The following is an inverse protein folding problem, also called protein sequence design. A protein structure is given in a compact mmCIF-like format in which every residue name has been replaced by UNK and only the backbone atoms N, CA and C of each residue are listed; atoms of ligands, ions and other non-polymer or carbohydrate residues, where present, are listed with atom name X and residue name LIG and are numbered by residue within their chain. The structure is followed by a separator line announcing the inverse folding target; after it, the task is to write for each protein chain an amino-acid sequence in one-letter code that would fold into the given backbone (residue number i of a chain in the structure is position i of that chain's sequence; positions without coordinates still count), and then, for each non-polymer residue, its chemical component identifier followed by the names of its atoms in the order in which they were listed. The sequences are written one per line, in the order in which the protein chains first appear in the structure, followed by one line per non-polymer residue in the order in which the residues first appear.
data_IF_221350192483
#
_entry.id   IF_221350192483
#
_cell.length_a   1.000
_cell.length_b   1.000
_cell.length_c   1.000
_cell.angle_alpha   90.00
_cell.angle_beta   90.00
_cell.angle_gamma   90.00
#
_symmetry.space_group_name_H-M   'P 1'
#
loop_
_entity.id
_entity.type
_entity.pdbx_description
1 polymer ?
#
# COMPACT_ATOMS: atom_id res chain seq x y z
N UNK A 1 -20.76 -8.05 6.45
CA UNK A 1 -20.79 -6.29 6.03
C UNK A 1 -19.86 -5.41 6.08
N UNK A 2 -18.55 -6.06 4.79
CA UNK A 2 -17.61 -5.29 4.95
C UNK A 2 -17.34 -4.06 4.33
N UNK A 3 -18.57 -3.71 3.49
CA UNK A 3 -18.03 -3.23 2.03
C UNK A 3 -19.13 -1.40 2.58
N UNK A 4 -19.58 -1.30 3.51
CA UNK A 4 -20.28 -0.08 3.91
C UNK A 4 -19.13 1.03 4.59
N UNK A 5 -17.82 0.63 5.01
CA UNK A 5 -16.51 1.00 4.91
C UNK A 5 -16.03 1.93 4.25
N UNK A 6 -16.19 1.25 3.18
CA UNK A 6 -15.42 1.45 2.01
C UNK A 6 -16.30 2.84 1.25
N UNK A 7 -17.33 3.58 1.61
CA UNK A 7 -17.72 4.27 1.23
C UNK A 7 -17.71 5.49 1.57
N UNK A 8 -17.55 5.38 3.02
CA UNK A 8 -16.91 7.00 3.69
C UNK A 8 -15.42 7.13 3.30
N UNK A 9 -14.56 6.28 3.36
CA UNK A 9 -13.15 6.60 2.79
C UNK A 9 -13.38 7.18 1.22
N UNK A 10 -14.45 6.83 0.55
CA UNK A 10 -14.02 7.18 -0.55
C UNK A 10 -14.49 8.36 -1.12
N UNK A 11 -15.60 8.83 -0.12
CA UNK A 11 -16.05 10.12 -0.17
C UNK A 11 -14.87 11.58 0.71
N UNK A 12 -14.34 10.99 1.60
CA UNK A 12 -13.50 11.58 2.38
C UNK A 12 -12.32 12.04 1.09
N UNK A 13 -12.01 10.83 0.80
CA UNK A 13 -10.85 11.10 -0.51
C UNK A 13 -11.32 12.10 -2.10
N UNK A 14 -12.78 12.26 -1.92
CA UNK A 14 -12.71 13.37 -3.18
C UNK A 14 -12.43 14.64 -2.61
N UNK A 15 -12.39 15.34 -1.31
CA UNK A 15 -11.78 16.33 -0.97
C UNK A 15 -10.31 16.42 -1.10
N UNK A 16 -9.26 15.72 -1.65
CA UNK A 16 -8.19 16.36 -2.00
C UNK A 16 -7.93 16.60 -3.59
N UNK A 17 -7.96 17.94 -3.14
CA UNK A 17 -7.57 18.58 -4.09
C UNK A 17 -5.73 18.86 -4.16
N UNK A 18 -4.62 18.16 -4.86
CA UNK A 18 -3.23 18.45 -4.92
C UNK A 18 -2.99 19.54 -5.31
N UNK A 19 -3.17 20.74 -4.72
CA UNK A 19 -2.48 22.24 -5.05
C UNK A 19 -1.63 21.94 -6.54
N UNK A 20 -2.26 22.47 -7.89
CA UNK A 20 -1.25 22.32 -9.00
C UNK A 20 0.23 23.57 -8.82
N UNK A 21 0.79 22.55 -9.02
CA UNK A 21 1.87 23.79 -9.99
C UNK A 21 3.50 23.01 -9.83
N UNK A 22 3.70 21.70 -9.25
CA UNK A 22 5.30 20.87 -9.47
C UNK A 22 4.88 19.64 -9.67
N UNK A 23 3.47 19.34 -10.82
CA UNK A 23 3.43 17.90 -10.35
C UNK A 23 4.15 16.55 -10.66
N UNK A 24 4.85 16.85 -11.08
CA UNK A 24 6.14 14.87 -11.54
C UNK A 24 6.56 14.83 -10.12
N UNK A 25 7.66 15.81 -9.92
CA UNK A 25 8.30 15.57 -8.52
C UNK A 25 7.05 15.42 -7.51
N UNK A 26 6.07 15.56 -6.93
CA UNK A 26 5.42 15.70 -6.29
C UNK A 26 4.62 14.17 -6.35
N UNK A 27 4.09 14.28 -7.48
CA UNK A 27 3.82 12.44 -8.00
C UNK A 27 4.45 11.45 -7.73
N UNK A 28 5.84 11.56 -8.17
CA UNK A 28 6.40 10.75 -7.81
C UNK A 28 7.06 10.24 -6.21
N UNK A 29 6.91 11.35 -5.73
CA UNK A 29 6.63 11.64 -4.13
C UNK A 29 6.01 10.47 -3.66
N UNK A 30 4.72 11.73 -3.58
CA UNK A 30 3.54 10.67 -3.29
C UNK A 30 3.61 9.14 -3.77
N UNK A 31 3.79 8.45 -5.06
CA UNK A 31 3.68 7.21 -5.22
C UNK A 31 4.52 6.48 -4.21
N UNK A 32 6.17 6.85 -4.13
CA UNK A 32 6.97 6.45 -3.52
C UNK A 32 6.44 6.20 -2.15
N UNK A 33 6.71 7.33 -1.63
CA UNK A 33 5.64 7.37 0.35
C UNK A 33 4.74 6.37 0.60
N UNK A 34 3.97 6.52 -0.20
CA UNK A 34 2.85 5.70 -0.23
C UNK A 34 2.94 4.31 -0.20
N UNK A 35 3.86 3.51 -0.88
CA UNK A 35 4.46 2.17 -0.99
C UNK A 35 4.92 1.88 0.52
N UNK A 36 5.72 2.82 0.59
CA UNK A 36 6.72 3.17 1.73
C UNK A 36 6.04 2.77 3.02
N UNK A 37 5.05 3.61 3.36
CA UNK A 37 3.99 3.09 4.17
C UNK A 37 3.04 1.99 4.38
N UNK A 38 2.78 1.47 3.01
CA UNK A 38 1.88 0.14 3.13
C UNK A 38 3.77 -0.65 4.01
N UNK A 39 4.78 -0.58 3.43
CA UNK A 39 5.36 -1.52 3.94
C UNK A 39 5.85 -1.45 5.02
N UNK A 40 5.87 -0.07 5.59
CA UNK A 40 5.74 0.17 7.56
C UNK A 40 4.81 -0.36 8.03
N UNK A 41 3.49 -0.66 7.58
CA UNK A 41 2.46 -1.11 7.88
C UNK A 41 2.14 -2.72 7.87
N UNK A 42 2.98 -3.09 6.86
CA UNK A 42 2.58 -4.42 6.60
C UNK A 42 4.19 -5.39 7.95
N UNK A 43 5.29 -4.54 7.99
CA UNK A 43 6.15 -4.67 9.09
C UNK A 43 5.84 -4.53 10.37
N UNK A 44 4.32 -3.59 10.86
CA UNK A 44 3.87 -3.68 12.08
C UNK A 44 2.57 -4.73 12.63
N UNK A 45 2.48 -5.30 11.36
CA UNK A 45 1.30 -6.40 11.12
C UNK A 45 2.16 -7.50 11.44
N UNK A 46 3.10 -7.88 10.44
CA UNK A 46 3.90 -8.69 11.22
C UNK A 46 4.64 -9.11 12.41
N UNK A 47 5.60 -7.21 12.78
CA UNK A 47 5.80 -7.79 14.52
C UNK A 47 4.43 -7.70 15.45
N UNK A 48 3.20 -7.16 15.16
CA UNK A 48 2.38 -7.46 16.24
C UNK A 48 2.33 -9.00 16.45
N UNK A 49 2.01 -9.56 15.86
CA UNK A 49 1.95 -11.05 15.91
C UNK A 49 2.95 -11.97 16.34
N UNK A 50 4.39 -11.64 15.89
CA UNK A 50 5.63 -12.08 16.74
C UNK A 50 5.85 -11.49 18.19
N UNK A 51 4.98 -10.43 18.26
CA UNK A 51 4.76 -9.57 19.62
C UNK A 51 3.99 -10.68 20.54
N UNK A 52 3.12 -11.15 19.89
CA UNK A 52 2.09 -12.45 20.92
C UNK A 52 2.88 -13.53 21.06
N UNK A 53 3.78 -13.92 20.86
CA UNK A 53 4.97 -14.84 21.01
C UNK A 53 5.78 -14.65 21.88
N UNK A 54 6.48 -13.87 21.49
CA UNK A 54 7.85 -13.29 22.67
C UNK A 54 7.57 -11.42 22.48
N UNK A 55 6.73 -11.13 24.10
CA UNK A 55 5.98 -10.21 24.65
C UNK A 55 7.36 -9.06 24.89
N UNK A 56 8.53 -9.53 24.98
CA UNK A 56 10.36 -8.70 25.56
C UNK A 56 10.73 -8.29 24.24
N UNK A 57 9.87 -8.33 23.23
CA UNK A 57 10.94 -7.94 21.55
C UNK A 57 10.25 -6.67 21.64
N UNK A 58 11.24 -5.93 21.56
CA UNK A 58 11.07 -4.22 20.83
C UNK A 58 10.82 -4.10 19.11
N UNK A 59 10.12 -3.32 18.83
CA UNK A 59 10.38 -2.80 17.53
C UNK A 59 11.53 -2.31 17.27
N UNK A 60 12.13 -1.57 17.76
CA UNK A 60 13.83 -1.37 17.50
C UNK A 60 14.74 -2.54 17.11
N UNK A 61 14.30 -3.41 17.82
CA UNK A 61 15.23 -4.78 17.70
C UNK A 61 14.94 -5.73 16.22
N UNK A 62 13.37 -5.92 16.58
CA UNK A 62 12.61 -6.19 14.68
C UNK A 62 13.14 -5.57 13.60
N UNK A 63 13.00 -4.24 13.86
CA UNK A 63 13.74 -3.64 12.42
C UNK A 63 14.90 -3.55 12.75
N UNK A 64 15.85 -3.23 12.96
CA UNK A 64 17.33 -3.40 13.08
C UNK A 64 17.62 -5.16 12.54
N UNK A 65 16.92 -5.94 12.51
CA UNK A 65 17.51 -7.53 12.39
C UNK A 65 16.23 -7.93 11.36
N UNK A 66 15.16 -7.33 10.99
CA UNK A 66 13.88 -8.00 10.49
C UNK A 66 13.62 -7.31 9.01
N UNK A 67 13.43 -6.40 9.59
CA UNK A 67 12.85 -5.19 8.24
C UNK A 67 13.64 -3.73 8.20
N UNK A 68 14.35 -3.60 8.59
CA UNK A 68 15.83 -2.64 7.81
C UNK A 68 16.02 -3.05 6.59
N UNK A 69 16.95 -2.24 6.00
CA UNK A 69 17.87 -2.12 4.80
C UNK A 69 17.79 -3.86 4.33
N UNK A 70 18.78 -4.50 5.54
CA UNK A 70 19.80 -5.68 5.04
C UNK A 70 18.70 -6.61 5.34
N UNK A 71 17.84 -6.79 6.25
CA UNK A 71 16.68 -7.35 7.19
C UNK A 71 16.11 -8.62 6.36
N UNK A 72 15.94 -9.87 6.40
CA UNK A 72 15.21 -10.83 5.98
C UNK A 72 13.98 -10.19 5.33
N UNK A 73 13.21 -9.29 5.65
CA UNK A 73 11.41 -8.44 5.53
C UNK A 73 11.70 -7.21 5.08
N UNK A 74 13.30 -7.06 4.67
CA UNK A 74 13.13 -5.66 4.09
C UNK A 74 12.80 -5.12 2.73
N UNK A 75 11.30 -6.07 2.34
CA UNK A 75 10.67 -5.58 1.46
C UNK A 75 9.06 -6.09 1.38
N UNK A 76 8.60 -4.85 0.85
CA UNK A 76 6.97 -5.41 0.55
C UNK A 76 6.74 -6.72 0.37
N UNK A 77 7.10 -7.05 -1.07
CA UNK A 77 7.06 -8.63 -1.32
C UNK A 77 7.79 -9.54 -0.83
N UNK A 78 8.35 -9.64 0.38
CA UNK A 78 8.67 -10.62 1.06
C UNK A 78 8.16 -10.75 2.18
N UNK A 79 7.57 -9.48 3.10
CA UNK A 79 6.90 -8.92 3.96
C UNK A 79 4.83 -9.73 3.40
N UNK A 80 4.31 -9.40 2.46
CA UNK A 80 3.06 -9.82 2.04
C UNK A 80 3.30 -11.42 1.64
N UNK A 81 4.47 -12.07 1.19
CA UNK A 81 4.59 -13.50 0.77
C UNK A 81 4.39 -14.13 2.19
N UNK A 82 5.19 -13.41 3.24
CA UNK A 82 5.18 -14.33 4.53
C UNK A 82 3.35 -14.41 5.60
N UNK A 83 3.09 -12.87 5.08
CA UNK A 83 1.71 -12.61 6.09
C UNK A 83 0.54 -13.75 5.56
N UNK A 84 0.65 -13.82 4.31
CA UNK A 84 -0.59 -14.94 3.82
C UNK A 84 -0.09 -16.03 4.45
N UNK A 85 0.94 -16.89 3.72
CA UNK A 85 1.34 -17.71 4.99
C UNK A 85 1.14 -17.98 6.15
N UNK A 86 1.25 -17.00 7.30
CA UNK A 86 0.60 -16.48 8.45
C UNK A 86 -1.05 -16.67 8.35
N UNK A 87 -1.50 -17.15 7.42
CA UNK A 87 -3.20 -16.56 7.64
C UNK A 87 -3.19 -14.83 7.92
N UNK A 88 -2.21 -13.95 7.71
CA UNK A 88 -2.67 -12.11 8.21
C UNK A 88 -3.57 -11.63 7.09
N UNK A 89 -3.27 -12.42 5.89
CA UNK A 89 -3.27 -11.32 4.48
C UNK A 89 -4.43 -12.48 3.60
N UNK A 90 -5.37 -12.00 2.68
CA UNK A 90 -6.11 -12.50 1.81
C UNK A 90 -4.89 -12.67 0.81
N UNK A 91 -5.16 -13.96 -0.18
CA UNK A 91 -4.41 -13.97 -1.89
C UNK A 91 -4.57 -12.77 -2.37
N UNK A 92 -5.58 -12.36 -2.53
CA UNK A 92 -6.33 -10.73 -3.01
C UNK A 92 -5.59 -9.81 -2.73
N UNK A 93 -5.01 -9.26 -1.33
CA UNK A 93 -4.83 -8.48 -0.89
C UNK A 93 -3.15 -8.23 -1.31
N UNK A 94 -2.67 -9.84 -1.00
CA UNK A 94 -1.13 -10.06 -1.93
C UNK A 94 -1.08 -9.70 -2.88
N UNK A 95 -2.08 -9.79 -3.77
CA UNK A 95 -2.12 -9.54 -5.92
C UNK A 95 -1.93 -7.91 -5.64
N UNK A 96 -2.76 -7.32 -4.81
CA UNK A 96 -3.07 -5.50 -4.64
C UNK A 96 -1.79 -5.19 -4.09
N UNK A 97 -1.43 -5.57 -3.09
CA UNK A 97 0.36 -4.84 -2.23
C UNK A 97 0.99 -5.30 -3.52
N UNK A 98 1.72 -6.13 -4.07
CA UNK A 98 2.36 -6.62 -5.15
C UNK A 98 2.60 -5.41 -6.39
N UNK A 99 1.33 -4.85 -6.44
CA UNK A 99 1.25 -4.23 -7.70
C UNK A 99 1.50 -2.58 -7.19
N UNK A 100 1.43 -2.61 -6.19
CA UNK A 100 2.27 -1.38 -5.38
C UNK A 100 3.99 -1.29 -4.79
N UNK A 101 4.06 -2.46 -4.79
CA UNK A 101 5.55 -2.75 -5.00
C UNK A 101 6.21 -2.26 -6.06
N UNK A 102 5.55 -2.81 -7.27
CA UNK A 102 5.78 -2.44 -8.67
C UNK A 102 5.70 -1.34 -9.10
N UNK A 103 4.60 -0.83 -8.62
CA UNK A 103 4.03 0.88 -8.98
C UNK A 103 5.67 1.07 -8.16
N UNK A 104 6.21 1.54 -6.58
CA UNK A 104 7.04 1.84 -6.44
C UNK A 104 8.90 1.41 -7.14
N UNK A 105 8.92 0.40 -7.28
CA UNK A 105 9.88 -0.18 -8.19
C UNK A 105 10.26 0.56 -9.71
N UNK A 106 9.29 1.23 -10.32
CA UNK A 106 9.20 1.49 -11.51
C UNK A 106 9.45 2.82 -11.38
N UNK A 107 8.61 3.91 -10.39
CA UNK A 107 8.49 4.98 -9.69
C UNK A 107 10.53 5.41 -9.36
N UNK A 108 10.52 4.19 -8.31
CA UNK A 108 12.69 4.67 -8.04
C UNK A 108 13.75 4.48 -9.08
N UNK A 109 13.30 3.67 -10.19
CA UNK A 109 14.14 3.09 -11.05
C UNK A 109 13.96 4.29 -12.27
N UNK A 110 12.80 4.37 -12.82
CA UNK A 110 12.60 5.40 -13.69
C UNK A 110 12.35 6.93 -13.14
N UNK A 111 13.74 8.11 -13.48
CA UNK A 111 13.39 9.04 -13.22
C UNK A 111 12.88 10.09 -14.14
N UNK A 112 12.44 9.73 -15.17
CA UNK A 112 11.66 10.65 -15.82
C UNK A 112 10.51 10.02 -16.35
N UNK A 113 9.57 9.20 -15.27
CA UNK A 113 7.98 8.90 -15.11
C UNK A 113 7.17 10.05 -14.95
N UNK A 114 6.77 10.41 -15.51
CA UNK A 114 5.71 10.97 -16.19
C UNK A 114 4.14 10.47 -14.70
N UNK A 115 2.99 11.75 -14.87
CA UNK A 115 1.84 11.01 -14.03
C UNK A 115 1.13 9.91 -14.56
N UNK A 116 -0.08 9.65 -13.57
CA UNK A 116 -0.83 8.27 -13.92
C UNK A 116 -1.73 8.58 -15.28
N UNK A 117 -1.87 9.61 -15.69
CA UNK A 117 -2.85 10.45 -17.11
C UNK A 117 -1.98 9.79 -18.60
N UNK A 118 -0.43 10.38 -18.14
CA UNK A 118 0.71 10.36 -18.79
C UNK A 118 1.56 9.00 -19.27
N UNK A 119 1.28 8.09 -18.04
CA UNK A 119 2.23 6.76 -17.77
C UNK A 119 1.21 5.66 -18.54
N UNK A 120 1.11 5.20 -19.61
CA UNK A 120 -0.30 4.15 -19.66
C UNK A 120 0.18 2.69 -19.12
N UNK A 121 1.55 2.50 -18.95
CA UNK A 121 2.09 1.61 -18.28
C UNK A 121 1.98 1.42 -16.06
N UNK A 122 1.84 2.91 -15.83
CA UNK A 122 1.34 2.52 -14.39
C UNK A 122 -0.15 2.96 -14.52
N UNK A 123 -0.61 3.65 -15.01
CA UNK A 123 -2.37 3.68 -15.11
C UNK A 123 -2.96 2.12 -15.23
N UNK A 124 -2.38 1.48 -16.45
CA UNK A 124 -3.15 -0.01 -16.48
C UNK A 124 -2.74 -1.36 -15.32
N UNK A 125 -1.01 -0.43 -14.96
CA UNK A 125 -0.99 -1.54 -13.34
C UNK A 125 -2.17 -1.33 -11.79
N UNK A 126 -2.41 0.29 -12.15
CA UNK A 126 -3.33 0.70 -11.29
C UNK A 126 -5.23 0.03 -11.56
N UNK A 127 -5.06 0.42 -12.66
CA UNK A 127 -6.48 -0.35 -12.91
C UNK A 127 -6.05 -1.67 -13.10
N UNK A 128 -5.13 -2.50 -13.12
CA UNK A 128 -5.26 -4.06 -12.69
C UNK A 128 -5.63 -4.48 -11.29
N UNK A 129 -5.40 -3.62 -10.23
CA UNK A 129 -5.65 -3.39 -9.27
C UNK A 129 -7.52 -4.36 -8.76
N UNK A 130 -7.60 -5.24 -8.32
CA UNK A 130 -8.70 -6.19 -8.02
C UNK A 130 -9.56 -5.30 -7.38
N UNK A 131 -9.29 -3.87 -6.06
CA UNK A 131 -10.16 -3.57 -5.61
C UNK A 131 -10.79 -2.69 -6.27
N UNK A 132 -10.03 -1.86 -7.33
CA UNK A 132 -10.76 -1.02 -8.59
C UNK A 132 -11.52 -2.36 -8.95
N UNK A 133 -11.66 -2.81 -9.59
CA UNK A 133 -12.29 -4.08 -10.14
C UNK A 133 -13.60 -4.29 -9.12
N UNK A 134 -13.65 -4.37 -8.15
CA UNK A 134 -14.66 -4.72 -7.23
C UNK A 134 -15.18 -3.49 -6.88
N UNK A 135 -14.83 -2.23 -7.23
CA UNK A 135 -15.60 -1.07 -6.44
C UNK A 135 -16.14 0.30 -7.84
N UNK A 136 -17.66 0.06 -7.91
CA UNK A 136 -18.47 0.61 -8.90
C UNK A 136 -18.22 2.05 -8.41
N UNK A 137 -17.81 2.66 -7.48
CA UNK A 137 -17.85 4.02 -6.86
C UNK A 137 -16.18 4.29 -7.39
N UNK A 138 -15.13 3.52 -7.86
CA UNK A 138 -13.73 3.70 -8.49
C UNK A 138 -13.92 3.50 -9.85
N UNK A 139 -14.78 3.29 -10.47
CA UNK A 139 -15.08 3.30 -11.92
C UNK A 139 -15.13 4.23 -12.65
N UNK A 140 -15.75 5.56 -11.73
CA UNK A 140 -15.64 7.20 -12.06
C UNK A 140 -14.38 7.91 -12.18
N UNK A 141 -13.14 7.56 -10.83
CA UNK A 141 -12.21 8.16 -10.43
C UNK A 141 -11.17 8.24 -11.83
N UNK A 142 -10.63 9.06 -12.03
CA UNK A 142 -9.33 8.88 -12.54
C UNK A 142 -8.06 8.13 -12.18
N UNK A 143 -7.07 8.05 -12.27
CA UNK A 143 -5.71 7.13 -11.90
C UNK A 143 -5.85 7.35 -11.19
N UNK A 144 -5.11 8.43 -10.40
CA UNK A 144 -4.55 8.73 -9.57
C UNK A 144 -5.78 8.87 -7.97
N UNK A 145 -7.25 9.24 -8.22
CA UNK A 145 -8.13 8.75 -7.83
C UNK A 145 -8.17 7.48 -6.99
N UNK A 146 -8.06 6.37 -8.03
CA UNK A 146 -7.74 5.30 -7.99
C UNK A 146 -6.81 4.61 -7.09
N UNK A 147 -5.69 5.40 -7.62
CA UNK A 147 -4.41 4.75 -6.69
C UNK A 147 -4.81 5.10 -5.25
N UNK A 148 -4.81 6.21 -4.86
CA UNK A 148 -5.15 6.63 -3.42
C UNK A 148 -5.96 6.37 -2.68
N UNK A 149 -7.15 5.85 -3.27
CA UNK A 149 -8.30 5.22 -2.50
C UNK A 149 -8.21 3.40 -2.24
N UNK A 150 -7.34 2.92 -3.64
CA UNK A 150 -6.85 1.89 -2.80
C UNK A 150 -5.87 1.41 -1.98
N UNK A 151 -5.13 2.62 -2.47
CA UNK A 151 -3.63 3.03 -1.10
C UNK A 151 -4.52 3.45 0.64
N UNK A 152 -5.57 3.83 0.62
CA UNK A 152 -5.96 4.33 1.77
C UNK A 152 -6.37 3.11 2.63
N UNK A 153 -7.36 2.47 1.70
CA UNK A 153 -8.46 0.91 1.93
C UNK A 153 -7.18 0.32 2.52
N UNK A 154 -6.11 -0.10 1.88
CA UNK A 154 -4.65 -0.87 2.66
C UNK A 154 -4.40 -0.65 3.12
N UNK A 155 -4.02 0.54 3.40
CA UNK A 155 -3.04 1.20 4.81
C UNK A 155 -4.16 1.04 5.90
N UNK A 156 -5.36 1.63 6.00
CA UNK A 156 -6.06 1.30 7.18
C UNK A 156 -6.55 -0.38 7.50
N UNK A 157 -6.55 -0.98 6.33
CA UNK A 157 -6.94 -2.45 6.55
C UNK A 157 -5.94 -3.27 7.59
N UNK A 158 -4.54 -2.65 7.38
CA UNK A 158 -3.50 -3.48 7.53
C UNK A 158 -3.21 -2.62 9.12
N UNK A 159 -3.52 -1.47 9.30
CA UNK A 159 -3.32 -1.02 10.50
C UNK A 159 -4.62 -1.79 11.47
N UNK A 160 -5.85 -1.53 11.12
CA UNK A 160 -6.82 -2.05 11.68
C UNK A 160 -6.57 -3.48 11.98
N UNK A 161 -5.87 -4.81 11.34
CA UNK A 161 -5.73 -5.88 11.54
C UNK A 161 -4.69 -6.18 12.69
N UNK A 162 -3.20 -5.04 12.41
CA UNK A 162 -2.22 -4.82 13.55
C UNK A 162 -2.89 -4.76 14.90
N UNK A 163 -3.65 -3.99 15.14
CA UNK A 163 -4.45 -3.02 15.97
C UNK A 163 -5.48 -4.20 16.94
N UNK A 164 -5.81 -5.63 15.87
CA UNK A 164 -6.34 -6.29 16.53
C UNK A 164 -5.88 -7.54 17.00
N UNK A 165 -4.32 -7.31 17.07
CA UNK A 165 -3.43 -8.64 17.22
C UNK A 165 -3.09 -8.47 19.02
#
# INVERSE_FOLDING_TARGET
MPYTVSLEIAEANRRFFIMQSMGQFDHRAMVLRSVCELEFQCAQLLFALFKTKNPAKTWEEADSELFGENGLLSSLTRMVKIAVYLGLLEPDEVADLRIFARLRNMYAHGREREQFHEDPKAAALIRSLRLFKLSPTLQSHDDQGIFLSCYSFLNDRLRLRAEAL
#
